data_IF_686425565083
#
_entry.id   IF_686425565083
#
_cell.length_a   1.000
_cell.length_b   1.000
_cell.length_c   1.000
_cell.angle_alpha   90.00
_cell.angle_beta   90.00
_cell.angle_gamma   90.00
#
_symmetry.space_group_name_H-M   'P 1'
#
loop_
_entity.id
_entity.type
_entity.pdbx_description
1 polymer ?
#
# COMPACT_ATOMS: atom_id res chain seq x y z
N UNK A 1 -7.74 -15.87 -8.60
CA UNK A 1 -8.97 -16.08 -9.19
C UNK A 1 -9.78 -14.94 -8.60
N UNK A 2 -11.32 -14.78 -9.15
CA UNK A 2 -11.94 -13.57 -8.93
C UNK A 2 -13.33 -13.91 -9.01
N UNK A 3 -13.92 -14.07 -8.54
CA UNK A 3 -15.47 -14.40 -8.45
C UNK A 3 -16.34 -12.53 -8.33
N UNK A 4 -17.63 -12.88 -9.12
CA UNK A 4 -18.33 -11.71 -8.83
C UNK A 4 -18.71 -10.88 -7.85
N UNK A 5 -18.48 -9.56 -7.74
CA UNK A 5 -19.14 -8.78 -6.47
C UNK A 5 -20.62 -9.36 -6.20
N UNK A 6 -21.62 -8.86 -6.95
CA UNK A 6 -23.08 -9.18 -7.28
C UNK A 6 -23.47 -10.25 -6.12
N UNK A 7 -22.69 -11.67 -6.78
CA UNK A 7 -23.00 -13.01 -6.36
C UNK A 7 -22.55 -12.95 -4.57
N UNK A 8 -21.37 -12.76 -4.51
CA UNK A 8 -20.48 -12.75 -3.08
C UNK A 8 -21.28 -11.40 -2.18
N UNK A 9 -22.30 -10.35 -2.72
CA UNK A 9 -22.69 -9.66 -1.63
C UNK A 9 -23.77 -10.14 -1.15
N UNK A 10 -24.52 -10.80 -2.46
CA UNK A 10 -25.91 -11.65 -2.40
C UNK A 10 -25.44 -12.60 -1.32
N UNK A 11 -24.79 -13.23 -1.16
CA UNK A 11 -24.34 -14.47 -0.62
C UNK A 11 -24.30 -14.15 1.02
N UNK A 12 -23.36 -12.72 1.07
CA UNK A 12 -23.16 -12.73 2.69
C UNK A 12 -23.62 -11.62 3.50
N UNK A 13 -24.14 -10.62 2.63
CA UNK A 13 -24.80 -9.72 2.84
C UNK A 13 -26.19 -9.54 3.91
N UNK A 14 -26.35 -10.99 4.84
CA UNK A 14 -27.56 -10.91 5.56
C UNK A 14 -27.04 -12.16 6.58
N UNK A 15 -26.14 -12.01 8.02
CA UNK A 15 -25.76 -12.71 8.90
C UNK A 15 -27.25 -13.57 9.18
N UNK A 16 -26.97 -14.67 9.78
CA UNK A 16 -28.74 -15.55 10.56
C UNK A 16 -28.87 -15.03 12.03
N UNK A 17 -29.72 -15.14 12.19
CA UNK A 17 -30.12 -14.32 13.98
C UNK A 17 -29.38 -15.06 14.58
N UNK A 18 -29.28 -16.40 14.28
CA UNK A 18 -28.91 -17.60 15.29
C UNK A 18 -27.99 -18.17 14.83
N UNK A 19 -26.60 -17.59 14.34
CA UNK A 19 -25.15 -17.71 13.86
C UNK A 19 -24.36 -18.20 14.77
N UNK A 20 -23.62 -19.08 14.97
CA UNK A 20 -22.61 -19.42 15.72
C UNK A 20 -21.36 -18.21 15.48
N UNK A 21 -20.73 -18.30 16.61
CA UNK A 21 -19.30 -17.60 16.21
C UNK A 21 -18.58 -17.78 15.30
N UNK A 22 -18.69 -19.12 14.72
CA UNK A 22 -17.80 -19.59 13.66
C UNK A 22 -18.49 -19.07 12.07
N UNK A 23 -19.81 -19.24 12.18
CA UNK A 23 -20.35 -18.37 11.00
C UNK A 23 -20.08 -16.77 11.04
N UNK A 24 -20.23 -16.30 12.41
CA UNK A 24 -19.81 -15.01 12.20
C UNK A 24 -18.88 -14.51 11.69
N UNK A 25 -17.58 -15.46 12.07
CA UNK A 25 -16.28 -15.05 11.53
C UNK A 25 -15.93 -15.48 9.81
N UNK A 26 -16.81 -16.38 9.49
CA UNK A 26 -17.12 -16.50 8.23
C UNK A 26 -17.70 -15.17 7.57
N UNK A 27 -18.47 -14.52 7.68
CA UNK A 27 -19.56 -12.98 7.22
C UNK A 27 -17.99 -12.33 7.81
N UNK A 28 -17.52 -12.34 8.80
CA UNK A 28 -16.41 -11.03 9.02
C UNK A 28 -15.14 -11.12 7.90
N UNK A 29 -14.48 -12.54 7.41
CA UNK A 29 -13.69 -12.90 6.77
C UNK A 29 -14.47 -12.09 5.01
N UNK A 30 -15.42 -12.76 4.74
CA UNK A 30 -15.83 -12.00 3.28
C UNK A 30 -16.56 -10.77 3.39
N UNK A 31 -17.34 -10.18 4.13
CA UNK A 31 -17.13 -8.69 4.46
C UNK A 31 -15.98 -7.63 3.92
N UNK A 32 -14.60 -8.40 4.93
CA UNK A 32 -13.25 -7.56 4.94
C UNK A 32 -12.74 -7.94 3.52
N UNK A 33 -12.60 -9.14 3.06
CA UNK A 33 -12.67 -9.40 1.35
C UNK A 33 -13.30 -8.95 0.40
N UNK A 34 -14.26 -8.38 0.49
CA UNK A 34 -15.25 -7.42 -0.23
C UNK A 34 -14.56 -5.88 -0.40
N UNK A 35 -14.25 -5.31 1.03
CA UNK A 35 -13.78 -4.28 1.13
C UNK A 35 -12.40 -4.18 0.46
N UNK A 36 -11.20 -4.80 0.65
CA UNK A 36 -10.32 -4.88 0.21
C UNK A 36 -10.09 -5.08 -1.22
N UNK A 37 -11.10 -5.70 -1.92
CA UNK A 37 -11.03 -6.10 -3.55
C UNK A 37 -11.67 -4.93 -4.34
N UNK A 38 -12.65 -4.20 -3.29
CA UNK A 38 -13.50 -3.30 -4.03
C UNK A 38 -13.15 -1.86 -3.92
N UNK A 39 -13.07 -1.36 -2.57
CA UNK A 39 -12.36 -0.29 -1.88
C UNK A 39 -10.99 0.15 -1.97
N UNK A 40 -10.32 -0.66 -1.09
CA UNK A 40 -8.51 -0.35 -1.04
C UNK A 40 -7.46 -1.34 -2.00
N UNK A 41 -8.22 -2.19 -2.78
CA UNK A 41 -7.36 -2.32 -3.54
C UNK A 41 -8.11 -2.76 -5.15
N UNK A 42 -9.34 -2.06 -5.68
CA UNK A 42 -9.93 -1.81 -6.68
C UNK A 42 -8.93 -2.17 -7.61
N UNK A 43 -9.87 -2.95 -8.51
CA UNK A 43 -8.97 -2.64 -10.10
C UNK A 43 -9.92 -2.44 -11.35
N UNK A 44 -9.67 -1.89 -12.02
CA UNK A 44 -10.35 -0.42 -13.17
C UNK A 44 -12.38 -1.50 -13.22
N UNK A 45 -12.08 -2.55 -12.96
CA UNK A 45 -13.74 -3.21 -12.70
C UNK A 45 -13.79 -3.55 -11.45
N UNK A 46 -14.50 -2.52 -10.63
CA UNK A 46 -14.94 -2.57 -9.21
C UNK A 46 -16.20 -3.97 -9.01
N UNK A 47 -16.25 -4.75 -10.03
CA UNK A 47 -17.39 -5.70 -10.14
C UNK A 47 -17.16 -7.74 -9.27
N UNK A 48 -15.53 -7.27 -9.27
CA UNK A 48 -14.69 -8.30 -8.90
C UNK A 48 -13.96 -8.32 -7.79
N UNK A 49 -14.36 -9.55 -7.01
CA UNK A 49 -13.74 -9.74 -5.35
C UNK A 49 -13.11 -10.86 -5.56
N UNK A 50 -11.22 -10.21 -5.29
CA UNK A 50 -10.26 -11.04 -5.38
C UNK A 50 -10.04 -12.53 -4.49
N UNK A 51 -10.04 -13.28 -4.78
CA UNK A 51 -9.95 -14.25 -3.84
C UNK A 51 -8.47 -14.67 -3.00
N UNK A 52 -7.49 -13.96 -3.68
CA UNK A 52 -5.69 -14.21 -3.14
C UNK A 52 -5.73 -13.25 -2.11
N UNK A 53 -6.54 -12.90 -1.31
CA UNK A 53 -6.60 -12.56 0.24
C UNK A 53 -6.82 -13.24 0.94
N UNK A 54 -7.53 -14.58 0.53
CA UNK A 54 -7.87 -15.61 1.31
C UNK A 54 -6.86 -16.09 2.55
N UNK A 55 -6.25 -16.27 1.95
CA UNK A 55 -4.62 -16.80 2.69
C UNK A 55 -4.68 -15.75 3.79
N UNK A 56 -4.55 -14.67 3.84
CA UNK A 56 -4.42 -13.69 4.54
C UNK A 56 -5.48 -13.15 5.56
N UNK A 57 -6.83 -14.29 5.30
CA UNK A 57 -8.02 -13.75 6.15
C UNK A 57 -8.01 -14.79 6.78
N UNK A 58 -7.04 -16.13 6.59
CA UNK A 58 -7.31 -17.35 7.87
C UNK A 58 -7.37 -17.30 9.04
N UNK A 59 -6.28 -16.28 9.66
CA UNK A 59 -6.24 -15.92 11.01
C UNK A 59 -6.81 -14.43 10.94
N UNK A 60 -7.51 -14.11 11.40
CA UNK A 60 -8.32 -12.78 12.10
C UNK A 60 -7.21 -11.99 12.84
N UNK A 61 -6.69 -12.54 14.10
CA UNK A 61 -5.57 -11.96 14.59
C UNK A 61 -4.26 -12.02 14.07
N UNK A 62 -4.06 -12.59 12.92
CA UNK A 62 -2.60 -11.95 12.10
C UNK A 62 -2.92 -11.02 11.08
N UNK A 63 -4.13 -10.67 10.89
CA UNK A 63 -5.15 -9.44 10.02
C UNK A 63 -4.28 -8.01 11.13
N UNK A 64 -4.06 -7.84 12.13
CA UNK A 64 -3.72 -6.79 12.30
C UNK A 64 -2.22 -6.29 12.17
N UNK A 65 -1.49 -7.57 12.64
CA UNK A 65 -0.15 -7.69 12.13
C UNK A 65 0.80 -6.93 10.80
N UNK A 66 -0.59 -7.16 9.33
CA UNK A 66 -0.03 -6.98 8.04
C UNK A 66 0.29 -5.54 8.37
N UNK A 67 0.79 -4.56 7.52
CA UNK A 67 1.28 -3.88 7.05
C UNK A 67 0.30 -3.04 5.72
N UNK A 68 -1.05 -3.11 6.40
CA UNK A 68 -2.43 -2.64 4.91
C UNK A 68 -1.87 -1.15 4.27
N UNK A 69 -1.23 -0.54 5.25
CA UNK A 69 -1.05 1.22 5.14
C UNK A 69 0.02 0.94 3.77
N UNK A 70 1.11 0.19 4.28
CA UNK A 70 1.95 0.29 3.07
C UNK A 70 1.38 -0.62 1.45
N UNK A 71 0.84 -1.42 2.08
CA UNK A 71 -0.14 -2.11 0.99
C UNK A 71 -0.42 -1.04 0.13
N UNK A 72 -1.40 -1.04 0.93
CA UNK A 72 -1.98 0.53 0.10
C UNK A 72 -1.81 1.64 -0.66
N UNK A 73 -0.51 2.09 -0.44
CA UNK A 73 0.65 2.82 -0.53
C UNK A 73 1.33 2.07 -1.97
N UNK A 74 1.72 1.03 -2.02
CA UNK A 74 2.30 0.22 -3.00
C UNK A 74 1.58 0.07 -4.28
N UNK A 75 0.10 0.01 -3.42
CA UNK A 75 -0.85 -0.41 -4.95
C UNK A 75 -1.21 1.00 -5.51
N UNK A 76 -1.32 1.80 -4.26
CA UNK A 76 -1.62 3.63 -5.19
C UNK A 76 -0.73 3.78 -5.91
N UNK A 77 0.20 4.04 -5.62
CA UNK A 77 1.79 3.93 -6.14
C UNK A 77 1.82 3.30 -8.08
N UNK A 78 1.58 1.84 -7.89
CA UNK A 78 1.60 1.56 -9.02
C UNK A 78 0.11 1.83 -9.77
N UNK A 79 -0.80 2.41 -9.12
CA UNK A 79 -2.08 2.51 -10.13
C UNK A 79 -1.62 4.09 -10.82
N UNK A 80 -1.06 4.88 -10.22
CA UNK A 80 -0.53 6.18 -10.82
C UNK A 80 0.43 6.14 -11.70
N UNK A 81 1.10 5.15 -11.99
CA UNK A 81 2.24 4.80 -12.97
C UNK A 81 1.82 4.40 -14.05
N UNK A 82 0.54 3.45 -13.87
CA UNK A 82 -0.20 3.17 -15.09
C UNK A 82 -1.42 3.91 -15.60
N UNK A 83 -1.78 5.30 -14.90
CA UNK A 83 -2.12 6.41 -15.38
C UNK A 83 -1.63 7.60 -16.00
N UNK A 84 -1.09 6.61 -17.02
CA UNK A 84 0.24 7.86 -18.22
C UNK A 84 -0.19 8.92 -18.52
N UNK A 85 -1.40 9.47 -18.53
CA UNK A 85 -1.73 11.01 -18.81
C UNK A 85 -1.42 11.97 -17.71
N UNK A 86 -1.75 11.56 -16.38
CA UNK A 86 -1.15 12.24 -15.17
C UNK A 86 0.09 12.42 -14.80
N UNK A 87 0.44 11.30 -15.08
CA UNK A 87 2.21 12.00 -14.63
C UNK A 87 2.60 12.94 -16.07
N UNK A 88 2.32 12.86 -16.93
CA UNK A 88 2.90 14.55 -18.00
C UNK A 88 2.47 15.35 -17.72
N UNK A 89 1.04 16.01 -17.38
CA UNK A 89 1.00 16.49 -16.37
C UNK A 89 0.66 17.28 -15.41
N UNK A 90 1.14 16.69 -14.35
CA UNK A 90 1.79 16.73 -13.38
C UNK A 90 3.49 17.25 -13.24
N UNK A 91 4.12 16.42 -14.11
CA UNK A 91 5.31 16.69 -14.31
C UNK A 91 5.48 18.37 -14.97
N UNK A 92 4.41 18.73 -15.67
CA UNK A 92 4.23 20.34 -16.50
C UNK A 92 4.35 20.96 -15.69
N UNK A 93 3.23 20.27 -14.37
CA UNK A 93 2.58 21.84 -13.13
C UNK A 93 4.21 21.54 -12.27
N UNK A 94 4.60 21.16 -12.08
CA UNK A 94 6.03 20.55 -10.99
C UNK A 94 7.09 22.03 -11.88
N UNK A 95 7.17 21.52 -13.05
CA UNK A 95 8.11 22.46 -14.19
C UNK A 95 8.04 24.09 -13.77
N UNK A 96 6.61 24.27 -13.57
CA UNK A 96 5.85 25.71 -13.76
C UNK A 96 6.14 26.22 -11.95
N UNK A 97 6.55 25.39 -11.10
CA UNK A 97 6.32 26.02 -9.70
C UNK A 97 7.54 26.84 -9.71
N UNK A 98 7.55 28.21 -8.91
CA UNK A 98 8.45 28.53 -8.52
C UNK A 98 8.99 28.28 -6.90
N UNK A 99 9.95 28.43 -6.59
CA UNK A 99 10.72 27.92 -4.96
C UNK A 99 9.43 28.40 -4.23
N UNK A 100 8.92 29.43 -3.90
CA UNK A 100 8.24 29.94 -3.04
C UNK A 100 6.76 29.97 -3.24
N UNK A 101 6.54 28.97 -4.26
CA UNK A 101 4.83 28.07 -4.87
C UNK A 101 5.27 26.85 -4.15
N UNK A 102 6.35 26.27 -3.85
CA UNK A 102 6.61 24.74 -2.95
C UNK A 102 6.68 24.88 -1.56
N UNK A 103 5.48 24.19 -1.43
CA UNK A 103 5.62 24.22 0.38
C UNK A 103 6.51 22.67 0.36
N UNK A 104 7.84 22.89 1.50
CA UNK A 104 8.96 22.12 1.45
C UNK A 104 8.57 21.46 2.70
N UNK A 105 7.52 21.67 3.98
CA UNK A 105 7.52 21.20 5.16
C UNK A 105 5.54 21.12 5.05
N UNK A 106 5.04 20.44 3.98
CA UNK A 106 3.89 20.46 4.10
C UNK A 106 2.64 19.16 5.76
N UNK A 107 3.78 18.49 5.75
CA UNK A 107 3.22 17.78 7.27
C UNK A 107 3.88 18.46 8.28
N UNK A 108 4.40 19.76 8.65
CA UNK A 108 4.57 20.18 9.88
C UNK A 108 3.23 21.17 9.80
N UNK A 109 2.16 21.40 9.50
CA UNK A 109 1.03 22.14 9.53
C UNK A 109 0.20 21.32 10.84
N UNK A 110 -0.04 22.28 12.08
CA UNK A 110 -1.13 21.97 13.11
C UNK A 110 -2.13 20.93 12.72
N UNK A 111 -2.80 20.74 11.43
CA UNK A 111 -3.89 20.16 10.93
C UNK A 111 -4.00 18.90 10.80
N UNK A 112 -2.19 18.72 10.52
CA UNK A 112 -1.53 17.21 9.94
C UNK A 112 -1.13 16.70 11.62
N UNK A 113 -0.62 17.76 12.19
CA UNK A 113 -0.26 16.91 13.67
C UNK A 113 -1.15 16.62 14.60
N UNK A 114 -2.31 16.90 14.08
CA UNK A 114 -3.62 17.15 14.96
C UNK A 114 -4.23 15.09 14.62
N UNK A 115 -4.23 15.02 13.44
CA UNK A 115 -4.86 13.69 12.68
C UNK A 115 -3.47 12.51 13.20
N UNK A 116 -2.24 13.09 13.39
CA UNK A 116 -1.16 11.65 13.35
C UNK A 116 -0.88 11.88 14.98
N UNK A 117 -1.04 9.94 15.31
CA UNK A 117 -0.64 9.36 16.16
C UNK A 117 0.48 9.88 16.80
N UNK A 118 0.67 10.65 18.62
CA UNK A 118 1.69 11.08 18.70
C UNK A 118 3.01 10.08 18.76
N UNK A 119 3.09 9.02 19.18
CA UNK A 119 4.05 8.15 19.38
C UNK A 119 4.15 7.59 17.79
N UNK A 120 3.74 7.77 17.09
CA UNK A 120 4.80 7.91 15.35
C UNK A 120 5.70 9.05 15.41
N UNK A 121 5.44 10.21 16.26
CA UNK A 121 6.16 11.22 16.17
C UNK A 121 7.05 11.19 16.96
N UNK A 122 7.53 9.90 17.77
CA UNK A 122 8.31 9.62 18.59
C UNK A 122 10.05 9.34 17.63
N UNK A 123 10.88 9.80 18.15
CA UNK A 123 12.23 9.58 17.24
C UNK A 123 12.92 8.10 17.02
N UNK A 124 12.13 7.13 18.00
CA UNK A 124 12.53 6.02 17.80
C UNK A 124 11.34 4.94 16.79
N UNK A 125 10.44 5.98 16.00
CA UNK A 125 9.63 5.64 14.87
C UNK A 125 9.92 6.71 13.69
N UNK A 126 10.80 7.51 14.12
CA UNK A 126 11.23 8.44 13.13
C UNK A 126 11.84 7.36 11.93
N UNK A 127 12.90 6.64 12.19
CA UNK A 127 13.73 5.91 11.09
C UNK A 127 12.70 5.19 10.32
N UNK A 128 11.54 4.74 11.08
CA UNK A 128 10.69 3.55 10.30
C UNK A 128 9.80 4.24 8.58
N UNK A 129 9.63 5.49 9.10
CA UNK A 129 8.91 6.65 8.38
C UNK A 129 9.87 7.38 7.22
N UNK A 130 11.25 7.43 7.21
CA UNK A 130 12.18 8.20 6.68
C UNK A 130 12.98 7.19 6.13
N UNK A 131 12.74 5.85 6.23
CA UNK A 131 13.30 4.41 5.29
C UNK A 131 13.37 4.33 3.98
N UNK A 132 14.39 4.00 3.52
CA UNK A 132 14.37 3.98 1.82
C UNK A 132 14.17 2.34 1.86
N UNK A 133 13.24 2.09 1.41
CA UNK A 133 12.18 0.33 1.48
C UNK A 133 11.95 -0.15 -0.10
N UNK A 134 11.57 -1.20 -0.04
CA UNK A 134 10.41 -1.54 -0.51
C UNK A 134 9.03 -2.01 -0.07
N UNK A 135 8.26 -0.85 -0.40
CA UNK A 135 6.76 -1.49 -0.14
C UNK A 135 6.25 -2.94 -1.08
N UNK A 136 5.87 -3.61 -0.14
CA UNK A 136 5.13 -5.21 -1.21
C UNK A 136 3.81 -5.15 -0.55
N UNK A 137 3.49 -4.89 -2.26
CA UNK A 137 1.79 -5.45 -1.59
C UNK A 137 1.53 -6.73 -3.00
N UNK A 138 1.86 -7.58 -2.20
CA UNK A 138 1.23 -9.54 -2.34
C UNK A 138 2.45 -9.58 -3.99
N UNK A 139 2.43 -8.86 -5.28
CA UNK A 139 2.80 -9.20 -6.48
C UNK A 139 3.81 -8.07 -6.55
N UNK A 140 2.98 -6.93 -6.55
CA UNK A 140 3.48 -5.76 -6.57
C UNK A 140 4.68 -5.46 -5.27
N UNK A 141 6.01 -4.74 -6.01
CA UNK A 141 6.72 -3.97 -5.41
C UNK A 141 7.21 -2.72 -5.76
N UNK A 142 6.83 -1.70 -4.96
CA UNK A 142 7.33 -0.42 -5.35
C UNK A 142 8.09 0.27 -4.19
N UNK A 143 9.37 1.08 -5.28
CA UNK A 143 10.55 1.59 -4.13
C UNK A 143 10.00 2.52 -3.62
N UNK A 144 10.00 3.02 -2.42
CA UNK A 144 10.02 4.09 -1.29
C UNK A 144 11.33 5.16 -1.24
N UNK A 145 11.23 5.89 -1.97
CA UNK A 145 12.45 6.98 -1.71
C UNK A 145 12.03 8.15 -1.03
N UNK A 146 12.16 7.80 0.22
CA UNK A 146 11.91 9.08 1.28
C UNK A 146 12.80 10.45 1.40
N UNK A 147 14.05 9.31 0.95
CA UNK A 147 15.63 10.44 0.79
C UNK A 147 15.69 11.80 0.21
N UNK A 148 14.47 11.58 -1.14
CA UNK A 148 14.21 12.57 -1.87
C UNK A 148 13.36 13.62 -1.05
N UNK A 149 12.45 13.43 0.09
CA UNK A 149 11.94 14.26 0.47
C UNK A 149 12.04 14.70 1.80
N UNK A 150 13.13 14.33 2.34
CA UNK A 150 13.31 14.55 3.51
C UNK A 150 12.88 15.75 3.97
N UNK A 151 13.07 17.24 3.60
CA UNK A 151 12.19 18.45 3.98
C UNK A 151 10.90 18.11 4.31
N UNK A 152 10.24 17.40 4.07
CA UNK A 152 8.58 17.04 4.23
C UNK A 152 8.22 16.83 5.32
N UNK A 153 9.27 16.03 6.07
CA UNK A 153 9.39 15.45 7.43
C UNK A 153 10.52 16.33 8.62
N UNK A 154 10.75 17.51 8.14
CA UNK A 154 11.85 18.08 9.19
C UNK A 154 13.05 17.92 9.11
N UNK A 155 13.33 16.80 8.15
CA UNK A 155 14.82 16.18 7.61
C UNK A 155 15.95 17.48 6.11
N UNK A 156 17.50 17.35 6.58
CA UNK A 156 17.96 18.17 5.66
C UNK A 156 18.12 17.40 4.29
N UNK A 157 17.69 17.66 3.18
CA UNK A 157 17.70 17.14 1.93
C UNK A 157 19.53 17.16 1.36
N UNK A 158 19.89 15.64 1.86
CA UNK A 158 21.29 15.74 0.97
C UNK A 158 20.96 15.30 -0.42
N UNK A 159 22.04 14.86 -0.96
CA UNK A 159 22.24 14.16 -2.41
C UNK A 159 21.64 12.73 -2.10
N UNK A 160 20.28 12.82 -3.08
CA UNK A 160 19.83 11.40 -3.24
C UNK A 160 20.75 10.16 -3.95
N UNK A 161 20.88 9.33 -3.52
CA UNK A 161 21.43 7.98 -4.14
C UNK A 161 20.41 7.48 -5.55
N UNK A 162 21.55 6.97 -6.23
CA UNK A 162 20.13 6.58 -7.68
C UNK A 162 19.24 5.44 -6.98
N UNK A 163 18.51 5.72 -7.97
CA UNK A 163 17.01 5.35 -8.03
C UNK A 163 17.06 3.52 -8.33
N UNK A 164 16.76 2.85 -7.59
CA UNK A 164 16.78 1.26 -7.87
C UNK A 164 15.98 0.99 -8.95
N UNK A 165 16.01 0.65 -10.02
CA UNK A 165 15.20 0.11 -11.38
C UNK A 165 14.20 -0.61 -11.64
N UNK A 166 12.84 -0.54 -11.22
CA UNK A 166 11.89 -1.76 -10.77
C UNK A 166 11.62 -1.71 -11.89
N UNK A 167 11.37 -0.91 -13.22
CA UNK A 167 10.66 -0.82 -14.33
C UNK A 167 9.85 -2.44 -14.09
N UNK A 168 10.58 -3.43 -14.48
CA UNK A 168 10.30 -4.82 -14.81
C UNK A 168 9.17 -5.44 -13.50
N UNK A 169 9.40 -4.87 -12.29
CA UNK A 169 8.09 -5.14 -11.55
C UNK A 169 6.40 -4.55 -12.03
N UNK A 170 6.55 -2.96 -12.62
CA UNK A 170 5.90 -2.50 -13.12
C UNK A 170 5.61 -3.35 -14.42
N UNK A 171 5.60 -3.40 -15.09
CA UNK A 171 5.99 -4.02 -16.15
C UNK A 171 5.07 -5.44 -15.92
N UNK A 172 4.90 -6.04 -14.87
CA UNK A 172 3.87 -7.28 -14.75
C UNK A 172 2.88 -6.78 -14.16
N UNK A 173 1.51 -7.75 -15.02
CA UNK A 173 -0.02 -7.19 -14.84
C UNK A 173 -0.88 -8.79 -14.01
N UNK A 174 0.13 -9.34 -13.64
CA UNK A 174 -0.47 -10.63 -12.43
C UNK A 174 -1.36 -11.51 -13.04
N UNK A 175 -0.63 -11.69 -14.37
CA UNK A 175 -1.36 -12.69 -15.29
C UNK A 175 -0.89 -14.06 -15.26
N UNK A 176 0.17 -13.53 -15.01
CA UNK A 176 1.62 -15.01 -14.65
C UNK A 176 1.35 -16.03 -13.86
N UNK A 177 0.17 -16.49 -13.54
CA UNK A 177 0.07 -18.00 -12.81
C UNK A 177 0.32 -18.28 -11.21
N UNK A 178 -0.12 -18.87 -10.32
CA UNK A 178 -0.38 -19.43 -9.44
C UNK A 178 0.77 -19.21 -8.39
N UNK A 179 2.46 -18.28 -8.76
CA UNK A 179 3.63 -18.58 -8.08
C UNK A 179 3.39 -17.68 -6.59
N UNK A 180 3.44 -18.62 -5.31
CA UNK A 180 3.59 -18.25 -4.24
C UNK A 180 4.40 -16.67 -4.05
N UNK A 181 4.03 -15.44 -4.28
CA UNK A 181 4.61 -14.46 -4.09
C UNK A 181 5.78 -14.14 -2.95
N UNK A 182 5.69 -14.80 -1.89
CA UNK A 182 6.65 -14.71 -0.74
C UNK A 182 7.54 -15.31 -1.06
N UNK A 183 7.77 -16.50 -1.90
CA UNK A 183 9.15 -17.38 -2.32
C UNK A 183 9.83 -16.38 -3.17
N UNK A 184 8.78 -16.39 -4.56
CA UNK A 184 9.30 -15.32 -5.31
C UNK A 184 10.02 -14.52 -5.32
N UNK A 185 9.66 -13.74 -4.43
CA UNK A 185 9.81 -12.30 -4.11
C UNK A 185 10.75 -12.13 -2.95
N UNK A 186 11.09 -13.19 -2.44
CA UNK A 186 12.06 -13.84 -0.84
C UNK A 186 13.69 -12.45 -0.86
N UNK A 187 14.04 -12.12 -2.01
CA UNK A 187 15.06 -11.24 -1.69
C UNK A 187 14.19 -9.88 -1.37
N UNK A 188 13.20 -9.62 -1.57
CA UNK A 188 12.82 -8.32 -1.28
C UNK A 188 11.80 -8.54 -0.18
N UNK A 189 10.93 -9.23 0.81
CA UNK A 189 10.97 -9.51 1.70
C UNK A 189 12.46 -9.52 2.88
N UNK A 190 13.16 -9.80 2.63
CA UNK A 190 14.76 -10.31 3.40
C UNK A 190 15.18 -8.28 3.14
N UNK A 191 15.19 -7.58 2.24
CA UNK A 191 15.12 -6.10 1.89
C UNK A 191 14.06 -5.90 3.56
N UNK A 192 12.93 -5.99 3.18
CA UNK A 192 11.95 -5.34 3.81
C UNK A 192 12.20 -5.46 5.36
N UNK A 193 12.61 -6.94 5.85
CA UNK A 193 12.88 -7.31 6.76
C UNK A 193 14.27 -6.71 7.99
N UNK A 194 15.19 -6.39 6.91
CA UNK A 194 16.15 -5.19 7.36
C UNK A 194 16.08 -4.02 6.72
N UNK A 195 15.14 -3.28 6.70
CA UNK A 195 14.69 -1.77 6.30
C UNK A 195 15.68 -1.05 7.32
N UNK A 196 16.12 -1.27 8.43
CA UNK A 196 16.79 -0.63 9.53
C UNK A 196 18.05 -0.43 9.26
N UNK A 197 18.71 -0.93 8.59
CA UNK A 197 19.79 -1.06 8.00
C UNK A 197 19.94 -0.09 6.84
N UNK A 198 19.08 0.07 5.93
CA UNK A 198 19.07 1.22 4.63
C UNK A 198 18.32 2.58 4.95
N UNK A 199 18.49 3.29 6.47
CA UNK A 199 18.41 4.38 6.54
C UNK A 199 20.04 4.72 7.01
#
# INVERSE_FOLDING_TARGET
>A
MTVCYTWFHERFRVLPADATDETVRVYARAYILMLLSSQLFADKNANRVHLRWLPYLASLDDLGRYSWGSAALAWLYRCLCRGAQRLVSARLALDRLRVHDFVWEPYSSADVAAVIHPEILADEHRRLWTAVTSLIYFAAIEWHQVDRVLPQFGGVQHLPDVALNIDWLHAKDGRGGDRWFPTYYQEWHQLWENRSLLI
#
